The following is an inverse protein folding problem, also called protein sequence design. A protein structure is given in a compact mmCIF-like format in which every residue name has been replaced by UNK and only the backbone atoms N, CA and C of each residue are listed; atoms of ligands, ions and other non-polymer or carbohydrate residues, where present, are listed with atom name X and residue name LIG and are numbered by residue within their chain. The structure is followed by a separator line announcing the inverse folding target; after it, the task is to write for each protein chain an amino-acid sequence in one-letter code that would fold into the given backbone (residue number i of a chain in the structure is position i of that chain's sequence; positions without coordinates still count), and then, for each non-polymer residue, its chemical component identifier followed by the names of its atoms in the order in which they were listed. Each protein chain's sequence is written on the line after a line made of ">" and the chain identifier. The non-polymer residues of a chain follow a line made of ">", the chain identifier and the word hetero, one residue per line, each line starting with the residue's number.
data_IF_944991445942
#
_entry.id   IF_944991445942
#
_cell.length_a   1.000
_cell.length_b   1.000
_cell.length_c   1.000
_cell.angle_alpha   90.00
_cell.angle_beta   90.00
_cell.angle_gamma   90.00
#
_symmetry.space_group_name_H-M   'P 1'
#
loop_
_entity.id
_entity.type
_entity.pdbx_description
1 polymer ?
#
# COMPACT_ATOMS: atom_id res chain seq x y z
N UNK A 1 1.07 -32.09 -80.52
CA UNK A 1 2.54 -32.88 -79.95
C UNK A 1 3.58 -32.37 -79.20
N UNK A 2 4.47 -32.56 -78.61
CA UNK A 2 5.60 -32.45 -77.57
C UNK A 2 5.29 -32.68 -76.45
N UNK A 3 4.40 -33.74 -76.05
CA UNK A 3 4.70 -34.59 -74.63
C UNK A 3 6.00 -34.66 -74.34
N UNK A 4 6.95 -34.80 -75.79
CA UNK A 4 8.29 -35.60 -75.31
C UNK A 4 9.40 -34.27 -74.60
N UNK A 5 9.30 -32.77 -75.09
CA UNK A 5 9.63 -32.12 -73.85
C UNK A 5 9.86 -31.33 -72.70
N UNK A 6 8.87 -32.23 -71.95
CA UNK A 6 8.31 -32.03 -70.93
C UNK A 6 9.49 -33.58 -70.03
N UNK A 7 9.23 -34.29 -70.66
CA UNK A 7 10.30 -35.78 -70.01
C UNK A 7 11.15 -35.38 -69.78
N UNK A 8 12.09 -34.87 -70.84
CA UNK A 8 13.64 -33.89 -70.68
C UNK A 8 14.30 -32.80 -69.94
N UNK A 9 12.83 -32.36 -68.94
CA UNK A 9 13.39 -31.10 -68.05
C UNK A 9 12.88 -31.96 -66.94
N UNK A 10 12.47 -33.01 -66.68
CA UNK A 10 12.38 -33.80 -65.44
C UNK A 10 13.51 -34.38 -65.18
N UNK A 11 14.67 -35.36 -65.99
CA UNK A 11 15.63 -36.04 -66.06
C UNK A 11 17.05 -35.04 -65.83
N UNK A 12 17.15 -33.83 -66.22
CA UNK A 12 17.96 -32.81 -65.81
C UNK A 12 17.34 -31.99 -64.18
N UNK A 13 17.05 -32.18 -63.62
CA UNK A 13 16.53 -32.08 -61.94
C UNK A 13 17.47 -32.97 -61.02
N UNK A 14 17.57 -34.70 -61.64
CA UNK A 14 17.87 -35.36 -60.87
C UNK A 14 19.61 -35.70 -60.79
N UNK A 15 20.28 -34.75 -61.32
CA UNK A 15 21.73 -34.97 -61.19
C UNK A 15 22.20 -33.96 -60.85
N UNK A 16 21.73 -33.25 -59.47
CA UNK A 16 22.91 -31.79 -58.74
C UNK A 16 22.46 -32.85 -57.31
N UNK A 17 24.06 -32.82 -56.50
CA UNK A 17 23.92 -33.90 -55.48
C UNK A 17 23.25 -33.41 -54.23
N UNK A 18 22.78 -34.71 -53.64
CA UNK A 18 22.45 -35.23 -52.37
C UNK A 18 23.47 -34.49 -51.29
N UNK A 19 23.08 -33.81 -50.34
CA UNK A 19 23.59 -33.40 -49.19
C UNK A 19 23.92 -34.54 -48.50
N UNK A 20 25.14 -35.33 -48.01
CA UNK A 20 25.20 -36.45 -46.80
C UNK A 20 24.39 -36.16 -45.79
N UNK A 21 23.58 -36.68 -44.96
CA UNK A 21 22.88 -36.87 -43.40
C UNK A 21 24.08 -37.19 -43.01
N UNK A 22 25.28 -36.60 -42.33
CA UNK A 22 25.78 -37.98 -41.60
C UNK A 22 25.88 -36.63 -40.40
N UNK A 23 25.95 -37.39 -39.09
CA UNK A 23 26.23 -36.58 -37.67
C UNK A 23 25.62 -35.33 -36.94
N UNK A 24 24.49 -35.22 -37.01
CA UNK A 24 23.58 -34.19 -36.46
C UNK A 24 23.28 -35.03 -35.07
N UNK A 25 22.79 -36.50 -34.89
CA UNK A 25 22.27 -37.36 -33.51
C UNK A 25 23.57 -37.05 -32.65
N UNK A 26 24.59 -36.69 -33.16
CA UNK A 26 25.90 -36.83 -31.63
C UNK A 26 25.80 -35.94 -31.20
N UNK A 27 25.93 -34.62 -31.93
CA UNK A 27 26.12 -33.13 -31.32
C UNK A 27 24.55 -32.68 -30.57
N UNK A 28 23.61 -33.01 -30.45
CA UNK A 28 22.52 -32.95 -30.09
C UNK A 28 22.47 -33.54 -28.38
N UNK A 29 23.23 -34.74 -28.37
CA UNK A 29 23.14 -35.30 -27.03
C UNK A 29 24.24 -34.87 -26.65
N UNK A 30 25.41 -34.05 -27.10
CA UNK A 30 26.45 -33.56 -25.86
C UNK A 30 26.15 -32.45 -25.54
N UNK A 31 25.27 -31.52 -26.82
CA UNK A 31 24.50 -30.19 -26.43
C UNK A 31 23.78 -30.15 -25.56
N UNK A 32 22.43 -31.39 -25.28
CA UNK A 32 21.37 -31.52 -24.16
C UNK A 32 22.33 -32.23 -22.98
N UNK A 33 23.47 -33.11 -22.94
CA UNK A 33 23.95 -33.16 -21.61
C UNK A 33 24.67 -32.01 -21.04
N UNK A 34 25.28 -31.07 -21.87
CA UNK A 34 26.05 -29.58 -21.14
C UNK A 34 25.27 -28.88 -21.12
N UNK A 35 24.24 -28.85 -21.71
CA UNK A 35 22.51 -28.40 -21.31
C UNK A 35 21.96 -28.55 -20.05
N UNK A 36 21.65 -30.03 -19.80
CA UNK A 36 21.58 -30.79 -18.25
C UNK A 36 22.40 -29.77 -17.56
N UNK A 37 24.07 -30.28 -17.68
CA UNK A 37 24.38 -30.25 -16.63
C UNK A 37 24.69 -28.51 -15.93
N UNK A 38 24.51 -27.32 -17.05
CA UNK A 38 24.43 -25.91 -16.92
C UNK A 38 22.96 -25.70 -16.31
N UNK A 39 22.35 -26.44 -16.79
CA UNK A 39 20.43 -26.36 -15.84
C UNK A 39 20.60 -26.81 -14.99
N UNK A 40 21.21 -27.89 -14.33
CA UNK A 40 21.71 -28.61 -12.83
C UNK A 40 22.57 -27.62 -11.70
N UNK A 41 23.78 -26.54 -12.80
CA UNK A 41 24.03 -25.58 -12.09
C UNK A 41 23.27 -24.27 -11.92
N UNK A 42 22.34 -24.37 -12.84
CA UNK A 42 21.66 -22.44 -12.80
C UNK A 42 20.44 -22.67 -12.25
N UNK A 43 20.17 -24.68 -11.30
CA UNK A 43 19.57 -25.36 -10.66
C UNK A 43 20.18 -24.87 -9.40
N UNK A 44 21.17 -24.89 -9.28
CA UNK A 44 22.01 -24.93 -8.06
C UNK A 44 21.84 -23.22 -7.17
N UNK A 45 21.97 -22.33 -8.24
CA UNK A 45 21.26 -20.87 -7.39
C UNK A 45 19.77 -21.20 -7.38
N UNK A 46 19.06 -21.80 -6.52
CA UNK A 46 17.64 -21.81 -5.73
C UNK A 46 17.99 -21.01 -4.62
N UNK A 47 17.24 -19.91 -5.25
CA UNK A 47 17.44 -18.88 -4.23
C UNK A 47 15.91 -19.66 -3.69
N UNK A 48 16.26 -20.45 -2.30
CA UNK A 48 15.30 -21.03 -1.76
C UNK A 48 14.07 -20.57 -2.15
N UNK A 49 13.19 -20.91 -2.64
CA UNK A 49 11.63 -21.05 -2.85
C UNK A 49 10.64 -21.27 -1.66
N UNK A 50 10.73 -20.41 -0.50
CA UNK A 50 9.76 -20.63 0.76
C UNK A 50 8.39 -20.66 0.27
N UNK A 51 7.64 -21.73 0.22
CA UNK A 51 6.30 -22.18 -0.62
C UNK A 51 5.31 -21.08 0.45
N UNK A 52 5.98 -20.68 1.41
CA UNK A 52 5.33 -20.05 2.76
C UNK A 52 4.31 -18.34 2.18
N UNK A 53 5.40 -17.33 0.40
CA UNK A 53 5.13 -16.65 0.17
C UNK A 53 4.28 -16.45 -0.89
N UNK A 54 3.61 -17.80 -1.23
CA UNK A 54 2.85 -17.96 -2.67
C UNK A 54 1.68 -17.50 -2.39
N UNK A 55 0.99 -16.78 -1.29
CA UNK A 55 -0.56 -16.24 -0.90
C UNK A 55 -0.06 -14.45 -1.64
N UNK A 56 1.31 -13.88 -1.49
CA UNK A 56 1.54 -12.78 -2.81
C UNK A 56 1.26 -13.22 -3.82
N UNK A 57 0.83 -14.12 -4.79
CA UNK A 57 0.34 -14.37 -6.01
C UNK A 57 -1.36 -14.09 -6.37
N UNK A 58 -1.72 -14.06 -5.30
CA UNK A 58 -3.36 -13.98 -5.50
C UNK A 58 -3.75 -12.61 -6.14
N UNK A 59 -4.94 -13.00 -7.19
CA UNK A 59 -5.80 -12.04 -7.48
C UNK A 59 -7.02 -11.80 -6.83
N UNK A 60 -7.79 -11.31 -6.04
CA UNK A 60 -8.38 -11.39 -5.63
C UNK A 60 -9.11 -9.49 -5.61
N UNK A 61 -11.10 -10.10 -5.88
CA UNK A 61 -11.78 -9.11 -5.43
C UNK A 61 -12.51 -8.60 -4.61
N UNK A 62 -13.00 -8.00 -3.60
CA UNK A 62 -13.79 -8.04 -2.56
C UNK A 62 -15.01 -6.85 -3.27
N UNK A 63 -15.95 -7.40 -3.01
CA UNK A 63 -17.45 -7.20 -3.09
C UNK A 63 -17.49 -5.51 -2.80
N UNK A 64 -18.02 -4.42 -3.23
CA UNK A 64 -17.94 -3.29 -2.98
C UNK A 64 -19.20 -3.17 -2.62
N UNK A 65 -19.54 -3.07 -1.12
CA UNK A 65 -20.78 -3.10 -0.44
C UNK A 65 -20.67 -1.31 0.43
N UNK A 66 -21.58 -0.45 -0.28
CA UNK A 66 -22.19 0.71 -0.11
C UNK A 66 -23.67 1.03 0.71
N UNK A 67 -24.00 0.10 1.51
CA UNK A 67 -24.73 0.31 2.23
C UNK A 67 -24.00 -0.19 3.51
N UNK A 68 -23.93 1.43 4.35
CA UNK A 68 -23.35 1.61 6.07
C UNK A 68 -23.91 0.67 6.96
N UNK A 69 -25.23 0.32 6.94
CA UNK A 69 -26.19 -1.19 7.85
C UNK A 69 -25.24 -1.81 7.53
N UNK A 70 -25.10 -2.64 6.42
CA UNK A 70 -24.61 -3.97 6.32
C UNK A 70 -23.05 -3.87 6.65
N UNK A 71 -21.65 -2.63 6.09
CA UNK A 71 -21.03 -2.31 6.94
C UNK A 71 -20.63 -2.98 8.66
N UNK A 72 -22.02 -2.20 9.53
CA UNK A 72 -22.08 -2.29 10.35
C UNK A 72 -22.33 -3.51 11.21
N UNK A 73 -23.03 -4.21 10.06
CA UNK A 73 -23.41 -5.75 10.56
C UNK A 73 -22.34 -6.73 10.18
N UNK A 74 -21.26 -6.83 9.33
CA UNK A 74 -20.46 -7.68 8.78
C UNK A 74 -18.86 -7.25 9.41
N UNK A 75 -18.84 -5.97 9.88
CA UNK A 75 -17.32 -5.57 9.65
C UNK A 75 -16.91 -5.26 10.89
N UNK A 76 -15.74 -4.83 11.55
CA UNK A 76 -15.38 -4.86 12.91
C UNK A 76 -14.67 -3.21 12.61
N UNK A 77 -15.14 -1.90 13.68
CA UNK A 77 -14.59 -1.26 14.60
C UNK A 77 -12.90 -1.27 14.52
N UNK A 78 -12.04 -0.49 14.22
CA UNK A 78 -10.79 -0.60 14.44
C UNK A 78 -10.12 1.10 14.58
N UNK A 79 -10.04 1.11 15.94
CA UNK A 79 -9.92 2.13 16.91
C UNK A 79 -11.00 3.12 17.00
N UNK A 80 -10.82 4.36 17.58
CA UNK A 80 -12.18 4.80 18.02
C UNK A 80 -12.58 5.87 17.01
N UNK A 81 -14.14 6.33 17.36
CA UNK A 81 -14.48 7.08 16.36
C UNK A 81 -13.94 8.87 16.42
N UNK A 82 -12.89 9.19 15.52
CA UNK A 82 -12.24 10.60 15.28
C UNK A 82 -12.81 11.77 14.54
N UNK A 83 -12.77 13.05 15.14
CA UNK A 83 -13.99 13.76 15.02
C UNK A 83 -12.84 14.49 13.74
N UNK A 84 -12.92 14.68 12.51
CA UNK A 84 -12.49 15.72 11.08
C UNK A 84 -12.12 16.81 12.10
N UNK A 85 -10.71 17.71 12.11
CA UNK A 85 -10.92 18.69 12.17
C UNK A 85 -10.05 19.29 11.14
N UNK A 86 -9.58 18.94 10.17
CA UNK A 86 -9.19 19.70 8.91
C UNK A 86 -9.88 20.32 8.25
N UNK A 87 -9.98 21.79 8.53
CA UNK A 87 -11.04 22.62 7.64
C UNK A 87 -11.46 22.32 6.47
N UNK A 88 -10.14 22.39 5.38
CA UNK A 88 -10.63 21.90 3.96
C UNK A 88 -11.29 20.94 3.98
N UNK A 89 -11.04 19.54 4.59
CA UNK A 89 -11.66 18.22 4.45
C UNK A 89 -13.00 18.29 5.20
N UNK A 90 -13.63 19.19 6.00
CA UNK A 90 -14.68 19.29 6.40
C UNK A 90 -15.46 19.66 5.46
N UNK A 91 -14.69 20.91 5.07
CA UNK A 91 -15.58 21.70 3.95
C UNK A 91 -16.09 21.02 2.72
N UNK A 92 -15.04 20.26 2.41
CA UNK A 92 -15.26 19.51 1.19
C UNK A 92 -16.58 18.31 1.31
N UNK A 93 -16.55 17.37 2.55
CA UNK A 93 -17.36 16.71 2.99
C UNK A 93 -18.76 17.23 3.22
N UNK A 94 -18.46 18.41 3.91
CA UNK A 94 -19.93 19.80 3.65
C UNK A 94 -20.59 19.85 2.57
N UNK A 95 -19.62 20.32 1.99
CA UNK A 95 -20.22 20.36 0.51
C UNK A 95 -20.87 19.03 -0.28
N UNK A 96 -20.25 18.17 -0.30
CA UNK A 96 -20.52 16.87 -0.66
C UNK A 96 -21.90 16.33 -0.39
N UNK A 97 -21.74 16.76 1.28
CA UNK A 97 -23.43 16.25 1.74
C UNK A 97 -24.48 16.98 1.58
N UNK A 98 -24.27 18.29 1.41
CA UNK A 98 -25.33 19.40 1.55
C UNK A 98 -26.47 18.97 1.15
N UNK A 99 -26.35 18.75 -0.54
CA UNK A 99 -28.00 18.07 -1.12
C UNK A 99 -28.39 17.21 -0.57
N UNK A 100 -28.09 15.95 0.08
CA UNK A 100 -28.69 15.06 1.32
C UNK A 100 -28.98 15.45 2.29
N UNK A 101 -27.85 16.38 3.02
CA UNK A 101 -28.80 17.19 4.30
C UNK A 101 -29.95 17.92 3.90
N UNK A 102 -29.72 18.37 2.95
CA UNK A 102 -31.06 19.81 2.79
C UNK A 102 -32.04 18.85 2.68
N UNK A 103 -32.37 17.81 2.03
CA UNK A 103 -33.03 16.79 1.76
C UNK A 103 -33.61 16.11 2.75
N UNK A 104 -32.91 15.84 3.63
CA UNK A 104 -33.11 15.38 4.93
C UNK A 104 -33.81 16.00 6.13
N UNK A 105 -33.18 17.25 5.78
CA UNK A 105 -33.73 18.29 6.46
C UNK A 105 -35.92 18.34 6.76
N UNK A 106 -35.97 18.64 5.28
CA UNK A 106 -37.03 19.06 4.73
C UNK A 106 -37.91 17.44 4.71
N UNK A 107 -37.55 16.41 4.83
CA UNK A 107 -38.40 15.09 5.05
C UNK A 107 -38.24 15.12 6.16
N UNK A 108 -37.89 15.22 7.23
CA UNK A 108 -37.59 15.46 8.81
C UNK A 108 -39.16 16.14 9.37
N UNK A 109 -39.39 17.85 8.33
CA UNK A 109 -40.06 18.68 8.99
C UNK A 109 -39.45 19.61 10.05
N UNK A 110 -38.04 19.74 10.06
CA UNK A 110 -37.35 20.85 10.53
C UNK A 110 -37.02 22.02 9.74
N UNK A 111 -36.67 22.73 11.13
CA UNK A 111 -36.71 24.16 10.29
C UNK A 111 -35.86 24.70 9.27
N UNK A 112 -36.57 25.30 8.21
CA UNK A 112 -35.89 25.87 7.37
C UNK A 112 -36.18 27.60 7.38
N UNK A 113 -34.51 28.27 7.20
CA UNK A 113 -33.08 28.26 7.29
C UNK A 113 -33.01 28.09 8.98
N UNK A 114 -33.15 26.52 9.44
CA UNK A 114 -32.26 26.19 10.86
C UNK A 114 -30.58 26.65 11.12
N UNK A 115 -30.05 27.52 11.28
CA UNK A 115 -28.84 27.61 11.57
C UNK A 115 -27.84 26.11 12.30
N UNK A 116 -27.89 25.22 11.16
CA UNK A 116 -27.53 23.88 11.70
C UNK A 116 -25.45 23.74 12.26
N UNK A 117 -25.46 23.55 12.88
CA UNK A 117 -23.96 23.13 13.50
C UNK A 117 -24.07 21.39 12.77
N UNK A 118 -22.85 21.48 11.89
CA UNK A 118 -22.59 20.11 11.24
C UNK A 118 -21.18 19.72 11.83
N UNK A 119 -20.94 18.65 12.66
CA UNK A 119 -20.06 18.13 12.62
C UNK A 119 -19.15 16.86 12.15
N UNK A 120 -17.99 16.55 11.63
CA UNK A 120 -18.12 14.85 10.61
C UNK A 120 -16.92 14.40 11.41
N UNK A 121 -16.85 12.98 11.97
CA UNK A 121 -16.14 11.85 12.26
C UNK A 121 -15.85 10.66 11.27
N UNK A 122 -14.74 10.31 11.46
CA UNK A 122 -14.42 8.92 10.48
C UNK A 122 -14.28 7.81 11.48
N UNK A 123 -14.51 6.89 11.58
CA UNK A 123 -14.06 5.13 11.74
C UNK A 123 -13.46 4.07 10.90
N UNK A 124 -12.91 3.79 11.38
CA UNK A 124 -12.11 2.38 10.00
C UNK A 124 -13.04 1.19 10.63
N UNK A 125 -13.32 0.53 9.28
CA UNK A 125 -14.09 -0.88 9.37
C UNK A 125 -13.51 -2.02 8.67
N UNK A 126 -12.78 -2.54 9.64
CA UNK A 126 -12.32 -3.93 8.61
C UNK A 126 -13.13 -4.98 8.31
N UNK A 127 -12.14 -5.28 7.18
CA UNK A 127 -12.81 -6.31 6.66
C UNK A 127 -12.02 -7.44 6.30
N UNK A 128 -12.26 -8.80 7.45
CA UNK A 128 -11.43 -9.61 7.24
C UNK A 128 -11.06 -10.32 6.75
N UNK A 129 -9.80 -11.11 6.74
CA UNK A 129 -8.78 -11.51 5.29
C UNK A 129 -9.79 -13.30 6.11
N UNK A 130 -9.05 -13.87 4.93
CA UNK A 130 -9.60 -15.64 4.45
C UNK A 130 -8.54 -16.35 5.56
N UNK A 131 -9.02 -17.42 6.18
CA UNK A 131 -7.83 -17.94 6.96
C UNK A 131 -6.72 -18.17 6.24
N UNK A 132 -6.78 -18.57 5.40
CA UNK A 132 -5.33 -19.51 4.63
C UNK A 132 -4.27 -18.45 4.25
N UNK A 133 -4.84 -17.13 4.52
CA UNK A 133 -4.00 -15.57 4.23
C UNK A 133 -3.52 -15.00 5.61
N UNK A 134 -4.18 -14.84 6.63
CA UNK A 134 -4.18 -14.20 7.91
C UNK A 134 -3.08 -14.30 8.34
N UNK A 135 -2.46 -15.97 8.33
CA UNK A 135 -1.17 -16.25 8.70
C UNK A 135 0.05 -15.76 8.49
N UNK A 136 0.28 -16.04 6.98
CA UNK A 136 1.22 -15.88 6.19
C UNK A 136 1.34 -14.15 5.86
N UNK A 137 0.03 -12.94 6.22
CA UNK A 137 0.11 -12.03 6.16
C UNK A 137 0.85 -11.45 7.54
N UNK A 138 0.20 -12.27 8.58
CA UNK A 138 1.06 -11.65 10.10
C UNK A 138 2.25 -12.10 10.37
N UNK A 139 2.90 -13.19 9.38
CA UNK A 139 4.08 -13.63 9.35
C UNK A 139 5.30 -12.44 8.86
N UNK A 140 4.85 -12.11 7.83
CA UNK A 140 5.16 -11.10 6.67
C UNK A 140 5.49 -9.58 7.83
N UNK A 141 4.51 -9.30 8.07
CA UNK A 141 4.38 -8.12 8.72
C UNK A 141 5.47 -8.21 10.03
N UNK A 142 5.08 -9.11 10.83
CA UNK A 142 6.32 -9.18 11.78
C UNK A 142 7.70 -9.16 11.35
N UNK A 143 8.10 -9.67 10.02
CA UNK A 143 9.59 -10.34 9.67
C UNK A 143 9.60 -8.71 8.83
N UNK A 144 8.92 -7.78 8.57
CA UNK A 144 9.30 -6.80 7.93
C UNK A 144 9.44 -5.88 9.02
N UNK A 145 8.69 -5.98 10.13
CA UNK A 145 8.82 -4.97 10.96
C UNK A 145 10.22 -5.52 11.65
N UNK A 146 11.14 -6.85 12.67
CA UNK A 146 12.00 -7.15 12.67
C UNK A 146 13.06 -6.69 11.52
N UNK A 147 13.06 -6.41 10.37
CA UNK A 147 13.93 -6.19 9.27
C UNK A 147 14.17 -4.68 9.46
N UNK A 148 13.03 -3.71 9.32
CA UNK A 148 13.31 -2.48 9.41
C UNK A 148 14.25 -1.73 10.45
N UNK A 149 13.91 -2.27 12.00
CA UNK A 149 14.39 -1.55 13.33
C UNK A 149 15.84 -2.55 13.70
N UNK A 150 16.23 -4.05 12.50
CA UNK A 150 17.39 -4.31 12.64
C UNK A 150 18.31 -4.15 11.27
N UNK A 151 18.04 -3.29 11.05
CA UNK A 151 18.30 -3.04 9.17
C UNK A 151 19.98 -2.21 9.15
N UNK A 152 20.58 -3.40 8.96
CA UNK A 152 22.30 -3.09 8.68
C UNK A 152 22.67 -1.55 8.49
N UNK A 153 21.81 -0.88 7.56
CA UNK A 153 22.44 0.76 7.16
C UNK A 153 20.90 1.44 7.38
N UNK A 154 19.99 1.38 8.26
CA UNK A 154 19.17 2.09 8.61
C UNK A 154 19.30 2.08 10.39
N UNK A 155 19.62 3.45 11.04
CA UNK A 155 19.97 3.68 12.42
C UNK A 155 18.97 4.56 12.76
N UNK A 156 18.82 5.00 14.43
CA UNK A 156 18.03 6.09 14.68
C UNK A 156 16.56 5.69 14.88
N UNK A 157 16.35 4.81 14.23
CA UNK A 157 14.76 4.40 13.96
C UNK A 157 14.04 4.07 15.37
N UNK A 158 13.18 4.43 16.12
CA UNK A 158 13.02 4.42 17.83
C UNK A 158 11.52 2.58 17.39
N UNK A 159 12.08 1.78 17.74
CA UNK A 159 10.98 0.41 17.64
C UNK A 159 9.98 0.62 18.58
N UNK A 160 8.66 0.83 18.14
CA UNK A 160 7.60 0.83 19.38
C UNK A 160 7.43 -0.56 19.94
N UNK A 161 7.00 -0.66 20.81
CA UNK A 161 5.98 -1.72 21.31
C UNK A 161 4.82 -2.14 20.37
N UNK A 162 4.71 -2.58 19.62
CA UNK A 162 3.76 -3.08 18.24
C UNK A 162 3.27 -4.76 18.72
N UNK A 163 1.64 -4.81 18.51
CA UNK A 163 1.33 -6.18 18.76
C UNK A 163 0.39 -6.16 17.39
N UNK A 164 1.35 -7.10 16.62
CA UNK A 164 0.53 -7.62 15.28
C UNK A 164 -0.60 -8.51 15.40
N UNK A 165 -2.18 -7.94 15.12
CA UNK A 165 -3.08 -8.41 15.24
C UNK A 165 -4.13 -9.04 13.40
N UNK A 166 -4.70 -10.03 13.17
CA UNK A 166 -5.50 -10.15 12.55
C UNK A 166 -6.60 -10.22 12.66
N UNK A 167 -7.34 -9.07 12.37
CA UNK A 167 -8.53 -8.72 12.22
C UNK A 167 -9.52 -9.76 12.39
N UNK A 168 -10.81 -10.33 13.00
CA UNK A 168 -11.68 -10.88 13.03
C UNK A 168 -13.02 -10.07 13.59
N UNK A 169 -14.07 -10.55 13.63
CA UNK A 169 -15.34 -10.27 13.97
C UNK A 169 -15.46 -9.68 15.09
N UNK A 170 -14.40 -8.74 15.63
CA UNK A 170 -14.75 -8.67 17.16
C UNK A 170 -14.40 -6.60 17.05
N UNK A 171 -14.75 -6.32 18.31
CA UNK A 171 -14.70 -5.16 18.35
C UNK A 171 -13.48 -4.63 18.72
N UNK A 172 -12.75 -3.04 18.14
CA UNK A 172 -11.61 -2.90 18.20
C UNK A 172 -11.53 -1.65 18.64
N UNK A 173 -12.40 -1.32 18.99
CA UNK A 173 -12.22 0.42 19.67
C UNK A 173 -11.74 1.04 20.56
N UNK A 174 -11.45 -0.06 21.47
CA UNK A 174 -10.70 0.09 22.72
C UNK A 174 -9.42 -0.87 22.73
N UNK A 175 -8.06 -0.58 23.50
CA UNK A 175 -6.95 -1.22 23.49
C UNK A 175 -6.38 -1.20 22.04
N UNK A 176 -6.35 -0.25 21.20
CA UNK A 176 -5.94 -0.16 19.70
C UNK A 176 -4.64 0.58 19.80
N UNK A 177 -4.30 1.14 20.81
CA UNK A 177 -2.85 1.56 21.05
C UNK A 177 -1.67 0.77 20.71
N UNK A 178 -0.59 1.27 19.83
CA UNK A 178 0.49 0.42 19.65
C UNK A 178 0.32 -0.38 18.82
N UNK A 179 -0.95 -1.19 18.21
CA UNK A 179 -1.12 -2.05 17.70
C UNK A 179 -1.10 -2.29 16.55
N UNK A 180 -1.04 -3.25 15.47
CA UNK A 180 -0.71 -3.16 14.07
C UNK A 180 -1.84 -4.17 13.71
N UNK A 181 -3.25 -3.95 12.82
CA UNK A 181 -4.21 -4.85 12.68
C UNK A 181 -3.77 -5.44 10.82
N UNK A 182 -4.21 -5.89 11.08
CA UNK A 182 -4.04 -6.55 9.16
C UNK A 182 -5.67 -7.44 9.08
N UNK A 183 -6.02 -7.16 7.99
CA UNK A 183 -7.02 -7.34 7.27
C UNK A 183 -7.24 -7.46 5.73
N UNK A 184 -8.60 -7.93 5.04
CA UNK A 184 -8.78 -7.91 3.33
C UNK A 184 -8.68 -6.33 3.43
N UNK A 185 -9.51 -5.23 3.94
CA UNK A 185 -9.72 -3.74 3.27
C UNK A 185 -10.25 -3.59 4.54
N UNK A 186 -10.84 -2.05 4.12
CA UNK A 186 -11.15 -1.92 5.04
C UNK A 186 -12.33 -0.72 4.57
N UNK A 187 -13.02 0.06 4.68
CA UNK A 187 -13.88 0.82 4.61
C UNK A 187 -13.59 2.45 6.11
N UNK A 188 -13.73 3.56 5.45
CA UNK A 188 -13.72 4.83 6.25
C UNK A 188 -15.26 4.99 6.28
N UNK A 189 -15.82 4.83 7.31
CA UNK A 189 -17.15 5.46 7.52
C UNK A 189 -17.03 6.57 7.98
N UNK A 190 -17.41 7.25 7.16
CA UNK A 190 -17.13 8.93 7.86
C UNK A 190 -19.44 9.21 8.13
N UNK A 191 -19.46 10.08 9.31
CA UNK A 191 -20.44 10.36 10.49
C UNK A 191 -20.21 11.58 10.24
N UNK A 192 -21.57 12.21 9.91
CA UNK A 192 -22.07 13.61 10.07
C UNK A 192 -23.26 14.05 11.44
N UNK A 193 -22.92 14.46 12.06
CA UNK A 193 -23.83 14.77 13.22
C UNK A 193 -24.33 16.32 12.85
N UNK A 194 -25.79 16.22 12.42
CA UNK A 194 -26.29 17.91 12.54
C UNK A 194 -27.30 17.95 13.20
N UNK A 195 -26.95 19.47 14.07
CA UNK A 195 -27.82 19.68 15.02
C UNK A 195 -28.63 21.20 15.04
N UNK A 196 -29.57 21.27 15.08
CA UNK A 196 -29.93 22.73 14.78
C UNK A 196 -29.51 23.55 16.13
N UNK A 197 -29.14 24.53 15.61
CA UNK A 197 -28.67 25.68 17.34
C UNK A 197 -29.90 26.22 17.54
N UNK A 198 -31.03 26.36 17.20
CA UNK A 198 -32.09 27.27 17.29
C UNK A 198 -32.76 26.11 18.27
N UNK A 199 -33.14 24.96 17.68
CA UNK A 199 -33.68 23.31 18.38
C UNK A 199 -32.73 22.43 18.49
N UNK A 200 -31.63 22.33 19.40
CA UNK A 200 -31.08 21.20 19.92
C UNK A 200 -31.38 19.24 19.48
N UNK A 201 -33.08 19.58 19.50
CA UNK A 201 -33.77 18.25 20.28
C UNK A 201 -33.83 18.16 18.38
N UNK A 202 -34.07 19.05 17.78
CA UNK A 202 -33.78 18.35 15.96
C UNK A 202 -32.46 18.21 15.52
N UNK A 203 -32.25 17.29 15.50
CA UNK A 203 -30.48 16.12 15.24
C UNK A 203 -30.98 14.76 14.12
N UNK A 204 -30.18 14.66 13.36
CA UNK A 204 -29.88 13.69 12.95
C UNK A 204 -28.89 13.28 12.38
N UNK A 205 -28.02 11.91 11.95
CA UNK A 205 -26.79 11.37 11.63
C UNK A 205 -27.17 10.91 10.44
N UNK A 206 -26.01 11.06 9.56
CA UNK A 206 -25.68 10.52 8.44
C UNK A 206 -24.71 10.01 8.27
N UNK A 207 -24.25 8.82 7.44
CA UNK A 207 -23.24 7.53 7.45
C UNK A 207 -23.12 7.60 5.79
N UNK A 208 -21.81 7.61 5.42
CA UNK A 208 -21.13 7.13 4.30
C UNK A 208 -20.32 6.39 4.27
N UNK A 209 -19.88 5.24 3.88
CA UNK A 209 -19.09 4.35 3.73
C UNK A 209 -18.10 5.05 3.00
N UNK A 210 -16.79 5.01 2.89
CA UNK A 210 -15.83 5.59 1.66
C UNK A 210 -15.07 3.80 1.50
N UNK A 211 -14.87 3.19 0.41
CA UNK A 211 -13.84 2.00 0.54
C UNK A 211 -12.76 2.22 0.47
N UNK A 212 -11.81 1.85 1.06
CA UNK A 212 -10.49 2.04 0.57
C UNK A 212 -9.66 0.95 -0.21
N UNK A 213 -10.33 0.44 -1.18
CA UNK A 213 -9.17 -0.65 -2.05
C UNK A 213 -8.15 -0.16 -2.62
N UNK A 214 -7.94 1.14 -2.70
CA UNK A 214 -6.82 1.36 -3.65
C UNK A 214 -5.21 1.84 -3.13
N UNK A 215 -5.58 2.67 -1.57
CA UNK A 215 -4.39 2.59 -0.88
C UNK A 215 -4.18 1.60 0.46
N UNK A 216 -4.17 1.04 0.32
CA UNK A 216 -5.05 -0.13 1.40
C UNK A 216 -4.30 0.43 2.62
N UNK A 217 -2.94 0.72 3.37
CA UNK A 217 -2.40 0.57 4.62
C UNK A 217 -2.60 2.19 5.04
N UNK A 218 -2.51 2.68 6.69
CA UNK A 218 -3.12 3.98 7.37
C UNK A 218 -2.73 3.29 8.78
N UNK A 219 -1.50 4.64 8.66
CA UNK A 219 -1.35 4.87 9.97
C UNK A 219 -2.46 5.87 10.78
N UNK A 220 -3.02 5.91 11.65
CA UNK A 220 -4.15 6.35 12.04
C UNK A 220 -3.67 6.88 13.42
N UNK A 221 -3.45 8.13 13.56
CA UNK A 221 -3.07 8.56 14.82
C UNK A 221 -4.10 9.41 15.65
N UNK A 222 -4.69 8.95 16.75
CA UNK A 222 -5.83 9.63 17.88
C UNK A 222 -5.36 10.60 18.35
N UNK A 223 -4.18 10.65 19.31
CA UNK A 223 -3.58 11.81 19.89
C UNK A 223 -2.18 11.83 19.94
N UNK A 224 -2.16 13.13 19.96
CA UNK A 224 -0.18 13.41 19.91
C UNK A 224 -0.19 14.30 21.46
N UNK A 225 1.21 13.84 21.63
CA UNK A 225 1.83 15.11 22.73
C UNK A 225 1.84 16.94 22.11
N UNK A 226 1.43 17.71 22.67
CA UNK A 226 1.30 18.82 22.45
C UNK A 226 2.72 19.72 22.75
N UNK A 227 3.41 19.35 23.69
CA UNK A 227 5.23 19.72 23.49
C UNK A 227 5.72 18.93 22.29
N UNK A 228 6.15 18.57 22.01
CA UNK A 228 7.15 17.50 20.94
C UNK A 228 6.75 16.60 19.95
N UNK A 229 5.38 16.66 20.21
CA UNK A 229 4.62 16.56 18.52
C UNK A 229 4.54 14.81 18.72
N UNK A 230 5.25 14.22 19.70
CA UNK A 230 5.12 12.57 19.25
C UNK A 230 4.01 11.88 19.41
N UNK A 231 3.79 10.90 19.35
CA UNK A 231 2.15 10.23 18.99
C UNK A 231 1.97 9.17 20.33
N UNK A 232 0.75 10.18 20.74
CA UNK A 232 0.63 9.34 21.89
C UNK A 232 -0.24 7.97 21.94
N UNK A 233 -1.33 8.17 20.97
CA UNK A 233 -2.15 7.53 20.54
C UNK A 233 -2.16 7.10 19.23
N UNK A 234 -1.78 5.87 18.65
CA UNK A 234 -1.96 5.60 17.52
C UNK A 234 -2.47 3.87 16.99
N UNK A 235 -2.40 3.64 15.92
CA UNK A 235 -2.43 2.39 15.47
C UNK A 235 -2.18 2.11 13.94
N UNK A 236 -1.93 0.97 13.48
CA UNK A 236 -1.31 0.64 12.01
C UNK A 236 -2.99 -0.25 11.15
N UNK A 237 -2.91 0.02 10.29
CA UNK A 237 -3.89 -1.30 9.42
C UNK A 237 -3.12 -1.18 8.21
N UNK A 238 -2.76 -2.26 8.15
CA UNK A 238 -2.28 -3.22 7.07
C UNK A 238 -3.51 -4.36 5.80
N UNK A 239 -4.15 -3.47 4.71
CA UNK A 239 -4.58 -4.07 3.69
C UNK A 239 -3.82 -4.91 2.87
N UNK A 240 -3.89 -6.55 3.27
CA UNK A 240 -3.84 -7.24 2.56
C UNK A 240 -4.15 -7.79 0.49
N UNK A 241 -5.30 -7.00 0.51
CA UNK A 241 -5.79 -7.10 -0.53
C UNK A 241 -4.86 -7.33 -1.65
N UNK A 242 -4.04 -5.68 -1.75
CA UNK A 242 -2.80 -6.08 -3.11
C UNK A 242 -1.26 -6.32 -2.11
N UNK A 243 -0.97 -7.57 -3.31
CA UNK A 243 0.28 -8.18 -2.60
C UNK A 243 1.11 -6.93 -2.59
N UNK A 244 1.30 -6.47 -3.68
CA UNK A 244 2.14 -5.25 -3.55
C UNK A 244 2.38 -4.41 -2.49
N UNK A 245 1.00 -4.00 -2.03
CA UNK A 245 0.67 -3.21 -1.69
C UNK A 245 1.12 -3.80 0.11
N UNK A 246 0.81 -4.82 0.39
CA UNK A 246 0.93 -5.43 1.79
C UNK A 246 2.75 -5.40 1.74
N UNK A 247 3.23 -5.92 0.67
CA UNK A 247 5.11 -6.04 0.63
C UNK A 247 5.92 -4.53 0.90
N UNK A 248 4.97 -3.86 0.64
CA UNK A 248 5.52 -2.00 1.34
C UNK A 248 5.09 -1.64 2.01
N UNK A 249 3.33 -1.81 2.51
CA UNK A 249 2.75 -1.07 3.82
C UNK A 249 3.51 -1.19 4.79
N UNK A 250 3.84 -2.48 5.93
CA UNK A 250 4.34 -2.17 7.16
C UNK A 250 5.55 -1.29 7.04
N UNK A 251 6.44 -1.23 5.92
CA UNK A 251 7.13 0.30 6.40
C UNK A 251 6.58 1.21 6.36
N UNK A 252 6.07 1.67 5.10
CA UNK A 252 5.23 2.62 5.16
C UNK A 252 4.58 3.63 6.43
N UNK A 253 4.10 2.50 6.50
CA UNK A 253 3.23 2.98 8.11
C UNK A 253 4.14 3.12 9.02
N UNK A 254 4.98 2.11 9.41
CA UNK A 254 5.76 2.28 10.53
C UNK A 254 7.17 3.73 10.75
N UNK A 255 7.43 3.88 9.65
CA UNK A 255 8.31 4.76 9.29
C UNK A 255 8.35 6.26 9.64
N UNK A 256 6.76 6.65 9.41
CA UNK A 256 6.08 7.68 10.34
C UNK A 256 6.66 7.72 11.62
N UNK A 257 5.94 6.92 12.19
CA UNK A 257 6.31 6.93 13.71
C UNK A 257 7.88 7.21 14.44
N UNK A 258 8.83 7.64 13.46
CA UNK A 258 9.86 8.04 13.66
C UNK A 258 10.08 9.34 13.29
N UNK A 259 9.53 9.66 11.89
CA UNK A 259 9.86 10.62 11.36
C UNK A 259 8.25 11.95 11.50
N UNK A 260 7.25 11.88 12.46
CA UNK A 260 6.61 12.20 12.34
C UNK A 260 6.43 13.90 13.14
N UNK A 261 7.43 13.74 14.45
CA UNK A 261 7.83 15.17 15.09
C UNK A 261 8.50 15.97 14.18
N UNK A 262 9.34 15.59 13.30
CA UNK A 262 9.86 16.16 12.13
C UNK A 262 8.98 17.07 11.35
N UNK A 263 8.15 16.05 10.46
CA UNK A 263 6.63 16.45 9.87
C UNK A 263 6.14 17.74 10.22
N UNK A 264 5.61 17.39 11.73
CA UNK A 264 4.97 17.92 12.48
C UNK A 264 5.28 19.75 12.43
N UNK A 265 6.86 19.78 12.84
CA UNK A 265 7.81 21.02 13.19
C UNK A 265 7.65 21.88 11.93
N UNK A 266 7.78 21.11 10.79
CA UNK A 266 7.69 21.60 9.09
C UNK A 266 6.21 22.28 8.56
N UNK A 267 5.20 21.63 9.15
CA UNK A 267 3.63 21.87 9.11
C UNK A 267 3.59 23.56 9.43
N UNK A 268 4.21 23.95 10.60
CA UNK A 268 4.00 25.10 10.67
C UNK A 268 4.78 26.18 10.16
N UNK A 269 5.82 25.63 9.46
CA UNK A 269 6.90 26.40 8.02
C UNK A 269 5.88 26.30 7.00
N UNK A 270 5.48 25.07 6.17
CA UNK A 270 5.04 25.17 5.38
C UNK A 270 3.50 25.14 4.79
N UNK A 271 2.74 24.67 6.04
CA UNK A 271 1.22 24.06 5.65
C UNK A 271 1.37 22.61 5.83
N UNK A 272 0.20 21.99 6.45
CA UNK A 272 -0.20 20.72 6.61
C UNK A 272 0.11 19.74 4.95
N UNK A 273 -0.44 20.29 3.61
CA UNK A 273 -0.46 19.89 2.91
C UNK A 273 1.08 19.35 2.19
N UNK A 274 1.81 19.79 2.72
CA UNK A 274 3.46 20.35 1.71
C UNK A 274 3.82 19.27 2.77
N UNK A 275 4.25 19.67 4.06
CA UNK A 275 4.58 19.01 5.26
C UNK A 275 3.66 17.21 5.32
N UNK A 276 3.19 17.23 5.05
CA UNK A 276 2.46 15.67 4.35
C UNK A 276 2.92 15.17 3.24
N UNK A 277 2.93 16.02 1.77
CA UNK A 277 3.74 15.50 1.10
C UNK A 277 5.27 14.96 1.35
N UNK A 278 6.28 15.51 2.15
CA UNK A 278 7.28 15.21 2.84
C UNK A 278 7.42 13.82 3.35
N UNK A 279 6.69 14.34 4.33
CA UNK A 279 6.69 13.08 4.97
C UNK A 279 6.72 11.57 4.63
N UNK A 280 5.08 11.46 3.26
CA UNK A 280 5.08 10.38 2.21
C UNK A 280 6.26 10.17 1.45
N UNK A 281 6.91 11.35 0.81
CA UNK A 281 7.63 11.06 0.14
C UNK A 281 9.09 10.46 0.79
N UNK A 282 9.74 10.61 1.72
CA UNK A 282 10.48 10.06 2.52
C UNK A 282 9.97 8.42 3.04
N UNK A 283 8.97 8.45 3.35
CA UNK A 283 8.07 6.71 3.97
C UNK A 283 8.05 6.22 3.04
N UNK A 284 7.46 6.38 1.89
CA UNK A 284 7.21 4.99 0.32
C UNK A 284 8.70 5.23 0.07
N UNK A 285 9.40 6.61 -0.16
CA UNK A 285 10.90 6.33 -0.97
C UNK A 285 11.59 5.22 0.22
N UNK A 286 11.30 5.13 1.32
CA UNK A 286 12.00 3.91 1.90
C UNK A 286 11.32 2.63 2.28
N UNK A 287 10.21 2.72 2.63
CA UNK A 287 9.41 1.53 2.25
C UNK A 287 9.80 0.57 0.71
N UNK A 288 9.89 1.80 -0.20
CA UNK A 288 10.01 0.56 -1.67
C UNK A 288 10.83 0.01 -1.36
N UNK A 289 12.34 0.73 -1.14
CA UNK A 289 14.13 0.28 -1.23
C UNK A 289 14.06 -1.03 -0.20
N UNK A 290 13.26 -1.22 1.10
CA UNK A 290 13.22 -1.91 2.03
C UNK A 290 12.41 -2.95 1.73
N UNK A 291 10.91 -2.55 0.49
CA UNK A 291 10.39 -3.63 0.50
C UNK A 291 11.35 -4.70 -0.91
N UNK A 292 12.42 -4.28 -1.48
CA UNK A 292 12.78 -5.02 -2.55
C UNK A 292 13.73 -5.56 -1.99
N UNK A 293 14.93 -4.87 -0.78
CA UNK A 293 15.74 -5.89 0.18
C UNK A 293 15.22 -7.13 0.65
N UNK A 294 14.10 -6.51 1.84
CA UNK A 294 13.44 -7.86 2.71
C UNK A 294 12.80 -8.81 1.26
N UNK A 295 11.83 -8.52 0.19
CA UNK A 295 11.58 -9.53 -0.65
C UNK A 295 12.97 -10.43 -1.05
N UNK A 296 13.90 -9.92 -2.12
CA UNK A 296 15.17 -10.53 -1.72
C UNK A 296 15.87 -11.17 -0.86
N UNK A 297 15.85 -10.81 0.45
CA UNK A 297 16.08 -11.85 1.18
C UNK A 297 15.22 -12.98 1.61
N UNK A 298 14.20 -12.88 1.46
CA UNK A 298 12.80 -14.00 1.66
C UNK A 298 12.51 -14.85 0.60
N UNK A 299 13.49 -14.73 -0.32
CA UNK A 299 13.11 -15.25 -2.05
C UNK A 299 11.65 -15.10 -2.36
N UNK A 300 11.25 -13.79 -1.91
CA UNK A 300 9.61 -14.00 -2.61
C UNK A 300 9.69 -13.58 -4.41
N UNK A 301 8.53 -15.08 -4.98
CA UNK A 301 8.17 -14.68 -5.88
C UNK A 301 8.15 -13.25 -6.90
N UNK A 302 8.61 -12.50 -7.83
CA UNK A 302 8.10 -11.93 -8.37
C UNK A 302 8.45 -10.36 -7.68
N UNK A 303 8.55 -10.66 -6.26
CA UNK A 303 8.98 -9.56 -5.22
C UNK A 303 9.07 -8.50 -5.74
N UNK A 304 10.31 -8.23 -6.60
CA UNK A 304 10.93 -7.40 -7.33
C UNK A 304 9.97 -6.45 -7.65
N UNK A 305 9.07 -7.23 -8.73
CA UNK A 305 8.07 -6.72 -9.68
C UNK A 305 6.98 -6.22 -9.29
N UNK A 306 6.65 -6.75 -8.21
CA UNK A 306 5.56 -6.38 -6.78
C UNK A 306 5.90 -5.07 -6.51
N UNK A 307 7.38 -5.01 -5.43
CA UNK A 307 7.44 -3.70 -4.75
C UNK A 307 7.52 -2.46 -5.87
N UNK A 308 7.73 -2.75 -7.60
CA UNK A 308 7.95 -1.72 -8.69
C UNK A 308 6.32 -1.38 -8.95
N UNK A 309 5.21 -2.45 -9.31
CA UNK A 309 3.81 -1.88 -9.38
C UNK A 309 3.05 -1.17 -8.18
N UNK A 310 3.49 -0.97 -7.00
CA UNK A 310 2.94 -0.11 -5.90
C UNK A 310 3.35 1.02 -6.19
N UNK A 311 4.40 1.62 -6.70
CA UNK A 311 5.32 2.80 -7.09
C UNK A 311 4.29 3.05 -8.58
N UNK A 312 4.39 2.31 -9.32
CA UNK A 312 3.52 2.62 -10.92
C UNK A 312 2.24 3.08 -10.52
N UNK A 313 1.26 2.10 -10.08
CA UNK A 313 -0.10 3.19 -9.43
C UNK A 313 -0.22 3.93 -8.76
N UNK A 314 0.64 4.58 -7.53
CA UNK A 314 0.92 5.74 -6.94
C UNK A 314 1.05 6.83 -7.39
N UNK A 315 2.16 6.43 -8.17
CA UNK A 315 2.28 7.79 -9.14
C UNK A 315 1.73 9.08 -9.43
N UNK A 316 0.35 8.67 -9.95
CA UNK A 316 -0.64 9.52 -10.55
C UNK A 316 -1.09 10.82 -9.29
N UNK A 317 -1.04 9.92 -7.68
CA UNK A 317 -1.83 10.68 -7.20
C UNK A 317 -1.09 11.87 -6.29
N UNK A 318 -1.47 13.34 -6.36
CA UNK A 318 -0.63 14.47 -5.85
C UNK A 318 0.16 14.32 -4.71
N UNK A 319 -0.20 13.12 -4.04
CA UNK A 319 0.52 13.25 -2.59
C UNK A 319 1.83 12.63 -3.18
N UNK A 320 1.74 11.39 -3.80
CA UNK A 320 3.07 11.02 -4.15
C UNK A 320 3.68 11.37 -5.54
N UNK A 321 3.76 12.83 -6.22
CA UNK A 321 4.32 13.23 -7.04
C UNK A 321 5.71 12.97 -6.79
N UNK A 322 6.34 13.15 -5.87
CA UNK A 322 7.70 13.36 -5.55
C UNK A 322 8.35 11.61 -5.25
N UNK A 323 7.56 10.84 -5.39
CA UNK A 323 8.27 9.35 -5.08
C UNK A 323 9.38 8.54 -5.80
N UNK A 324 8.85 8.97 -7.21
CA UNK A 324 9.91 8.30 -8.02
C UNK A 324 11.49 8.96 -7.98
N UNK A 325 11.46 10.51 -7.79
CA UNK A 325 12.32 10.83 -7.29
C UNK A 325 13.19 10.72 -5.90
N UNK A 326 12.40 10.89 -4.91
CA UNK A 326 12.50 10.08 -3.80
C UNK A 326 13.33 8.94 -3.65
N UNK A 327 12.93 8.12 -4.53
CA UNK A 327 13.52 6.21 -4.52
C UNK A 327 14.71 6.45 -5.46
N UNK A 328 14.61 7.47 -6.32
CA UNK A 328 16.41 7.95 -7.33
C UNK A 328 17.23 8.28 -6.44
N UNK A 329 17.15 9.01 -5.45
CA UNK A 329 17.88 10.10 -4.76
C UNK A 329 18.29 9.46 -3.70
N UNK A 330 17.38 8.48 -3.12
CA UNK A 330 17.65 7.31 -1.53
C UNK A 330 18.64 6.40 -2.29
N UNK A 331 18.29 5.74 -3.64
CA UNK A 331 19.19 4.35 -4.24
C UNK A 331 20.59 4.75 -4.40
N UNK A 332 20.92 6.79 -4.86
CA UNK A 332 21.84 7.41 -5.17
C UNK A 332 22.81 7.28 -4.06
N UNK A 333 22.25 7.89 -2.74
CA UNK A 333 23.15 8.57 -1.67
C UNK A 333 23.05 7.69 -0.74
N UNK A 334 21.82 6.78 -0.73
CA UNK A 334 21.70 5.76 1.16
C UNK A 334 20.59 6.34 1.67
N UNK A 335 19.76 4.83 2.06
CA UNK A 335 18.83 5.19 3.11
C UNK A 335 19.23 5.97 4.16
N UNK A 336 20.17 5.50 4.77
CA UNK A 336 20.53 6.27 6.40
C UNK A 336 20.87 8.21 5.92
N UNK A 337 21.01 8.19 4.79
CA UNK A 337 22.06 9.84 4.32
C UNK A 337 20.28 10.24 3.95
N UNK A 338 19.29 9.99 3.33
CA UNK A 338 17.95 9.95 3.48
C UNK A 338 17.10 10.18 4.60
N UNK A 339 17.11 9.63 5.52
CA UNK A 339 16.66 9.13 6.97
C UNK A 339 17.15 10.82 7.76
N UNK A 340 18.61 11.13 7.32
CA UNK A 340 19.20 11.75 8.51
C UNK A 340 19.02 13.22 8.17
N UNK A 341 19.18 13.54 6.86
CA UNK A 341 18.69 14.77 6.34
C UNK A 341 17.17 14.78 6.78
N UNK A 342 16.42 14.38 6.59
CA UNK A 342 14.83 14.39 6.47
C UNK A 342 14.42 14.85 7.99
N UNK A 343 15.45 14.25 8.71
CA UNK A 343 15.37 14.32 10.10
C UNK A 343 16.19 15.81 10.70
N UNK A 344 17.01 16.06 10.05
CA UNK A 344 17.67 17.42 10.35
C UNK A 344 16.56 18.25 9.59
N UNK A 345 16.05 18.14 8.29
CA UNK A 345 15.83 19.32 7.70
C UNK A 345 14.54 18.54 6.73
N UNK A 346 12.92 18.61 6.90
CA UNK A 346 12.13 18.13 5.86
C UNK A 346 12.46 19.20 4.48
N UNK A 347 12.68 20.34 4.60
CA UNK A 347 12.74 21.29 3.59
C UNK A 347 13.76 21.11 2.69
N UNK A 348 15.50 20.44 3.42
CA UNK A 348 16.82 20.40 2.31
C UNK A 348 16.58 19.50 1.99
N UNK A 349 15.57 18.20 2.33
CA UNK A 349 15.22 16.85 1.60
C UNK A 349 14.74 17.04 0.86
N UNK A 350 13.58 17.62 0.91
CA UNK A 350 12.66 18.16 -0.79
C UNK A 350 13.21 19.04 -1.43
N UNK A 351 14.23 19.75 -1.35
CA UNK A 351 15.11 20.77 -1.85
C UNK A 351 15.77 19.68 -3.12
N UNK A 352 16.20 18.55 -2.93
CA UNK A 352 17.48 17.31 -3.06
C UNK A 352 16.70 16.87 -3.77
N UNK A 353 15.41 15.94 -3.30
CA UNK A 353 14.81 15.41 -4.09
C UNK A 353 14.03 15.75 -5.44
N UNK A 354 13.70 17.25 -5.33
CA UNK A 354 13.07 18.01 -6.17
C UNK A 354 14.33 18.57 -7.20
N UNK A 355 15.52 18.10 -7.38
CA UNK A 355 16.76 18.25 -8.30
C UNK A 355 17.09 17.37 -8.98
N UNK A 356 16.56 16.02 -8.81
CA UNK A 356 16.71 14.66 -9.49
C UNK A 356 15.48 14.77 -10.89
#
# INVERSE_FOLDING_TARGET
>A
MSRKRDRERIKKKKEQGKPKYTSRRRFVKVAAFLGAATASIYVGSHVFHDDKWDFLARNEWHEIILDYRDILKRYSPIGPELQIKNESELAKIKKEANPILDHQIKIRGFDLPGNYDVKAYSQLFSVPDRKEFREPALEYCKTAFEFLYNHPRLSGLVKPSLEWITVQRTNYEKGFDGNGFIGNSYYDMQKLKVVNKSNPKQYFEYQKPIPAHACGSRLVVAERDKKDGSLKSWFIYISAIEPHVLLSAPFSELTPLTIDSATVKYEDEVGTEKAKQAGETISEGLSHLLALELSDELGIPNGKRLARESINKVRNYGKYRYLPNSVAWIRKNGMQAALDLYLESPRKFMEAVMKI
#
